data_IF_901748699290
#
_entry.id   IF_901748699290
#
_cell.length_a   1.000
_cell.length_b   1.000
_cell.length_c   1.000
_cell.angle_alpha   90.00
_cell.angle_beta   90.00
_cell.angle_gamma   90.00
#
_symmetry.space_group_name_H-M   'P 1'
#
loop_
_entity.id
_entity.type
_entity.pdbx_description
1 polymer ?
#
# COMPACT_ATOMS: atom_id res chain seq x y z
N UNK A 1 -2.21 -33.36 27.69
CA UNK A 1 -2.22 -33.02 26.31
C UNK A 1 -2.96 -31.86 25.74
N UNK A 2 -4.47 -31.18 26.20
CA UNK A 2 -5.08 -29.98 25.56
C UNK A 2 -4.11 -28.94 25.91
N UNK A 3 -3.80 -28.55 26.65
CA UNK A 3 -2.75 -27.79 27.25
C UNK A 3 -1.73 -27.17 26.13
N UNK A 4 -1.20 -28.39 26.01
CA UNK A 4 0.53 -28.07 24.83
C UNK A 4 -0.36 -28.19 23.10
N UNK A 5 -1.74 -28.76 23.10
CA UNK A 5 -2.01 -28.75 21.96
C UNK A 5 -2.65 -27.08 21.89
N UNK A 6 -3.00 -26.43 22.75
CA UNK A 6 -3.33 -25.08 22.38
C UNK A 6 -2.44 -24.25 22.57
N UNK A 7 -1.29 -24.25 23.08
CA UNK A 7 -0.15 -23.74 23.11
C UNK A 7 0.84 -23.46 21.77
N UNK A 8 0.28 -24.45 20.97
CA UNK A 8 1.19 -25.29 18.95
C UNK A 8 0.04 -24.00 18.76
N UNK A 9 -1.59 -24.11 18.78
CA UNK A 9 -2.03 -23.70 17.21
C UNK A 9 -1.80 -21.72 17.71
N UNK A 10 -1.94 -21.59 19.13
CA UNK A 10 -1.47 -20.11 19.72
C UNK A 10 -0.26 -19.42 18.71
N UNK A 11 0.76 -20.64 19.25
CA UNK A 11 1.91 -20.24 18.28
C UNK A 11 1.90 -20.16 16.41
N UNK A 12 1.20 -20.98 16.24
CA UNK A 12 0.97 -21.19 14.55
C UNK A 12 -0.36 -19.72 14.46
N UNK A 13 -1.05 -19.62 15.31
CA UNK A 13 -2.07 -18.09 14.82
C UNK A 13 -1.13 -16.87 15.12
N UNK A 14 -0.79 -16.99 15.71
CA UNK A 14 0.61 -15.58 16.30
C UNK A 14 1.52 -15.38 14.84
N UNK A 15 2.33 -16.71 14.73
CA UNK A 15 3.24 -16.69 13.60
C UNK A 15 2.28 -16.27 12.56
N UNK A 16 1.61 -16.84 11.70
CA UNK A 16 0.13 -16.40 10.60
C UNK A 16 0.05 -14.55 10.95
N UNK A 17 0.04 -14.27 11.67
CA UNK A 17 -0.79 -12.78 12.12
C UNK A 17 0.65 -11.90 11.47
N UNK A 18 1.27 -12.00 12.59
CA UNK A 18 2.76 -11.25 12.30
C UNK A 18 3.22 -11.38 10.85
N UNK A 19 3.58 -12.35 10.11
CA UNK A 19 3.79 -12.98 8.65
C UNK A 19 2.66 -11.87 7.66
N UNK A 20 1.62 -11.83 7.83
CA UNK A 20 0.60 -11.25 7.55
C UNK A 20 0.95 -9.53 7.50
N UNK A 21 1.09 -8.58 8.65
CA UNK A 21 1.52 -7.72 9.33
C UNK A 21 2.90 -7.32 8.60
N UNK A 22 4.00 -8.28 8.13
CA UNK A 22 4.72 -8.08 7.90
C UNK A 22 4.72 -7.73 6.45
N UNK A 23 4.03 -8.56 5.52
CA UNK A 23 3.65 -8.23 4.08
C UNK A 23 2.98 -7.09 3.64
N UNK A 24 1.84 -6.28 4.71
CA UNK A 24 0.80 -5.49 4.68
C UNK A 24 1.81 -4.19 4.53
N UNK A 25 2.79 -3.89 5.63
CA UNK A 25 3.62 -3.00 5.39
C UNK A 25 4.89 -2.62 4.67
N UNK A 26 4.22 -3.09 3.73
CA UNK A 26 6.06 -2.36 2.47
C UNK A 26 4.79 -2.59 0.92
N UNK A 27 4.96 -1.44 0.51
CA UNK A 27 5.08 -1.20 -1.01
C UNK A 27 5.63 -1.26 -1.66
N UNK A 28 6.51 -2.17 -3.31
CA UNK A 28 7.36 -1.77 -4.13
C UNK A 28 6.82 -1.21 -5.07
N UNK A 29 7.68 -0.07 -5.15
CA UNK A 29 7.28 0.74 -7.00
C UNK A 29 7.97 -0.18 -7.77
N UNK A 30 7.39 -0.01 -8.90
CA UNK A 30 8.09 -0.99 -10.26
C UNK A 30 8.79 0.09 -10.94
N UNK A 31 9.51 -0.05 -11.56
CA UNK A 31 10.62 0.23 -12.56
C UNK A 31 9.69 1.26 -13.55
N UNK A 32 9.88 2.40 -13.86
CA UNK A 32 8.96 3.39 -15.06
C UNK A 32 7.96 3.79 -14.13
N UNK A 33 7.85 3.43 -12.67
CA UNK A 33 6.66 4.42 -11.44
C UNK A 33 7.24 5.20 -11.03
N UNK A 34 6.73 6.08 -10.09
CA UNK A 34 7.17 6.57 -8.66
C UNK A 34 6.07 6.83 -7.83
N UNK A 35 6.09 6.33 -6.68
CA UNK A 35 5.05 6.05 -5.76
C UNK A 35 5.21 7.80 -5.13
N UNK A 36 3.56 7.80 -4.33
CA UNK A 36 3.34 9.35 -3.73
C UNK A 36 2.45 8.44 -2.24
N UNK A 37 3.50 8.89 -1.57
CA UNK A 37 2.75 8.37 0.14
C UNK A 37 1.65 9.37 0.16
N UNK A 38 1.06 9.16 0.59
CA UNK A 38 -0.06 9.63 1.22
C UNK A 38 -0.62 9.91 2.97
N UNK A 39 -0.38 10.59 3.94
CA UNK A 39 -1.05 10.61 4.95
C UNK A 39 -2.82 10.69 4.77
N UNK A 40 -3.24 9.70 5.61
CA UNK A 40 -4.92 10.05 5.42
C UNK A 40 -5.02 10.63 6.86
N UNK A 41 -4.67 10.67 7.84
CA UNK A 41 -4.80 11.76 9.04
C UNK A 41 -4.02 12.57 8.42
N UNK A 42 -5.30 14.14 8.95
CA UNK A 42 -4.57 15.56 8.44
C UNK A 42 -5.98 16.43 9.48
N UNK A 43 -5.41 17.90 9.48
CA UNK A 43 -6.22 18.19 10.46
C UNK A 43 -7.17 19.05 9.42
N UNK A 44 -6.64 19.24 8.38
CA UNK A 44 -7.57 20.12 7.37
C UNK A 44 -8.03 19.66 6.01
N UNK A 45 -8.35 20.44 5.36
CA UNK A 45 -8.91 19.39 3.90
C UNK A 45 -8.06 19.34 3.38
N UNK A 46 -7.63 18.36 2.31
CA UNK A 46 -6.94 18.40 1.34
C UNK A 46 -5.65 17.21 1.45
N UNK A 47 -4.87 17.22 0.94
CA UNK A 47 -3.79 15.90 0.82
C UNK A 47 -2.59 17.03 1.67
N UNK A 48 -2.43 17.05 2.66
CA UNK A 48 -1.34 18.05 3.49
C UNK A 48 -0.06 17.68 3.53
N UNK A 49 0.13 16.09 3.92
CA UNK A 49 1.59 15.57 3.74
C UNK A 49 1.88 14.80 2.45
N UNK A 50 2.54 14.54 1.69
CA UNK A 50 2.94 13.85 0.64
C UNK A 50 4.25 13.40 0.38
N UNK A 51 4.67 12.64 0.26
CA UNK A 51 6.19 12.21 -0.17
C UNK A 51 6.42 11.56 -1.19
N UNK A 52 6.98 12.10 -1.86
CA UNK A 52 7.77 11.10 -2.97
C UNK A 52 8.62 10.04 -3.27
N UNK A 53 8.43 8.90 -3.39
CA UNK A 53 9.26 7.73 -2.96
C UNK A 53 9.09 6.51 -4.18
N UNK A 54 10.57 6.26 -4.35
CA UNK A 54 10.94 4.80 -5.00
C UNK A 54 11.55 3.70 -4.51
N UNK A 55 11.67 2.63 -5.23
CA UNK A 55 12.19 1.66 -5.10
C UNK A 55 10.99 0.26 -3.79
N UNK A 56 11.31 0.43 -2.69
CA UNK A 56 10.60 -0.30 -1.99
C UNK A 56 10.43 0.60 -0.34
N UNK A 57 8.94 0.51 -0.40
CA UNK A 57 8.85 1.90 1.00
C UNK A 57 8.29 0.88 2.48
N UNK A 58 8.64 1.44 3.36
CA UNK A 58 7.96 0.63 4.15
C UNK A 58 7.04 1.90 5.14
N UNK A 59 6.00 1.40 4.56
CA UNK A 59 4.20 2.74 5.28
C UNK A 59 3.49 1.59 6.07
N UNK A 60 3.02 2.39 6.98
CA UNK A 60 1.64 1.76 7.50
C UNK A 60 0.44 1.76 7.04
N UNK A 61 -0.44 0.81 6.59
CA UNK A 61 -1.37 1.14 5.89
C UNK A 61 -2.75 1.50 6.24
N UNK A 62 -2.59 1.44 7.41
CA UNK A 62 -3.74 1.67 8.13
C UNK A 62 -4.22 3.83 8.68
N UNK A 63 -2.32 3.97 8.32
CA UNK A 63 -2.13 6.14 8.29
C UNK A 63 -1.81 6.41 6.98
N UNK A 64 -1.29 5.97 6.28
CA UNK A 64 -0.48 6.34 4.91
C UNK A 64 -0.96 5.21 3.51
N UNK A 65 -1.02 5.61 2.55
CA UNK A 65 -1.26 4.86 1.40
C UNK A 65 -0.05 5.44 0.28
N UNK A 66 0.19 4.70 -0.31
CA UNK A 66 1.34 4.42 -1.50
C UNK A 66 0.36 4.47 -2.93
N UNK A 67 0.40 5.37 -3.59
CA UNK A 67 -0.34 5.56 -5.11
C UNK A 67 1.06 5.69 -5.97
N UNK A 68 0.86 4.70 -7.06
CA UNK A 68 1.76 4.67 -8.15
C UNK A 68 1.52 5.09 -9.16
N UNK A 69 2.44 5.82 -9.75
CA UNK A 69 2.11 6.84 -11.13
C UNK A 69 3.32 6.60 -12.10
N UNK A 70 3.14 6.47 -13.32
CA UNK A 70 3.94 6.28 -14.66
C UNK A 70 4.62 7.43 -14.90
N UNK A 71 6.19 7.06 -15.06
CA UNK A 71 6.72 8.72 -15.39
C UNK A 71 7.06 8.82 -17.23
N UNK A 72 6.33 7.60 -17.56
CA UNK A 72 6.41 7.47 -19.37
C UNK A 72 5.38 8.30 -19.71
N UNK A 73 5.58 8.93 -20.66
CA UNK A 73 4.02 8.82 -21.60
C UNK A 73 3.25 7.94 -22.03
N UNK A 74 2.07 8.58 -22.08
CA UNK A 74 0.58 7.20 -22.30
C UNK A 74 0.18 7.93 -23.57
N UNK A 75 -0.07 7.31 -24.55
CA UNK A 75 -1.02 7.10 -25.97
C UNK A 75 -2.44 6.67 -25.52
N UNK A 76 -3.29 7.13 -25.25
CA UNK A 76 -4.77 6.58 -24.86
C UNK A 76 -5.56 6.86 -25.96
N UNK A 77 -5.84 5.43 -26.96
CA UNK A 77 -6.62 5.71 -27.83
C UNK A 77 -8.52 6.29 -27.23
N UNK A 78 -9.11 7.03 -27.70
CA UNK A 78 -10.84 7.31 -27.32
C UNK A 78 -11.11 6.73 -28.41
N UNK A 79 -12.68 6.23 -28.00
CA UNK A 79 -13.62 5.96 -28.46
C UNK A 79 -14.34 7.37 -29.03
N UNK A 80 -15.05 6.89 -30.58
CA UNK A 80 -15.75 8.26 -31.13
C UNK A 80 -17.11 8.29 -30.34
N UNK A 81 -16.77 9.97 -29.69
CA UNK A 81 -18.03 10.09 -29.08
C UNK A 81 -18.83 11.80 -29.61
N UNK A 82 -20.01 11.81 -29.52
CA UNK A 82 -20.64 12.86 -29.94
C UNK A 82 -20.86 13.66 -29.09
N UNK A 83 -20.30 15.39 -29.46
CA UNK A 83 -20.65 16.54 -28.31
C UNK A 83 -22.03 17.06 -28.88
N UNK A 84 -22.81 17.08 -28.02
CA UNK A 84 -24.21 17.69 -28.08
C UNK A 84 -24.44 19.37 -28.14
#
# INVERSE_FOLDING_TARGET
MRSKLTLIISAILLFIFFSIAFVSCNERIDAGYEGILVKLYGTDKGVQDVSLVTGRVWYNPFTENVYEFPTYVQTINYTAFTVN
#
